data_IF_059694072529
#
_entry.id   IF_059694072529
#
_cell.length_a   1.000
_cell.length_b   1.000
_cell.length_c   1.000
_cell.angle_alpha   90.00
_cell.angle_beta   90.00
_cell.angle_gamma   90.00
#
_symmetry.space_group_name_H-M   'P 1'
#
loop_
_entity.id
_entity.type
_entity.pdbx_description
1 polymer ?
#
# COMPACT_ATOMS: atom_id res chain seq x y z
N UNK A 1 7.27 12.01 21.99
CA UNK A 1 8.36 11.13 22.17
C UNK A 1 9.57 11.30 22.71
N UNK A 2 10.17 12.57 22.49
CA UNK A 2 11.22 13.57 22.82
C UNK A 2 11.55 12.96 24.48
N UNK A 3 10.39 12.72 25.41
CA UNK A 3 10.57 12.59 26.88
C UNK A 3 10.19 10.84 27.06
N UNK A 4 10.35 10.24 26.01
CA UNK A 4 10.26 8.74 26.61
C UNK A 4 11.32 8.42 27.02
N UNK A 5 11.67 7.29 28.08
CA UNK A 5 12.93 6.35 28.35
C UNK A 5 12.31 5.07 27.02
N UNK A 6 13.55 4.26 27.49
CA UNK A 6 13.46 3.05 26.47
C UNK A 6 12.34 1.83 26.72
N UNK A 7 11.82 1.82 28.15
CA UNK A 7 10.20 1.57 28.15
C UNK A 7 8.94 2.29 28.16
N UNK A 8 9.05 3.23 27.74
CA UNK A 8 7.78 3.93 27.21
C UNK A 8 7.69 4.13 25.66
N UNK A 9 9.10 3.98 25.09
CA UNK A 9 9.24 4.39 23.62
C UNK A 9 9.05 2.43 23.31
N UNK A 10 8.95 1.85 23.93
CA UNK A 10 8.78 0.28 23.47
C UNK A 10 7.52 0.29 23.62
N UNK A 11 6.53 0.24 24.35
CA UNK A 11 5.43 0.87 24.67
C UNK A 11 4.41 1.16 23.42
N UNK A 12 5.06 2.20 23.18
CA UNK A 12 4.35 3.38 21.68
C UNK A 12 4.76 2.47 21.07
N UNK A 13 5.97 2.03 20.61
CA UNK A 13 6.17 1.27 19.02
C UNK A 13 4.69 0.18 19.54
N UNK A 14 4.90 -0.89 20.37
CA UNK A 14 4.40 -1.75 20.16
C UNK A 14 2.69 -1.21 20.32
N UNK A 15 2.45 -0.53 20.77
CA UNK A 15 1.00 -0.49 20.52
C UNK A 15 0.61 0.79 19.00
N UNK A 16 1.18 1.26 18.40
CA UNK A 16 1.53 1.28 16.50
C UNK A 16 1.11 -0.16 15.79
N UNK A 17 2.34 -0.76 16.28
CA UNK A 17 2.72 -2.55 15.51
C UNK A 17 1.19 -2.80 15.89
N UNK A 18 0.50 -3.00 16.82
CA UNK A 18 -0.90 -3.64 16.92
C UNK A 18 -1.98 -2.84 16.07
N UNK A 19 -1.93 -1.38 16.35
CA UNK A 19 -2.29 -0.87 15.15
C UNK A 19 -2.08 -0.77 13.85
N UNK A 20 -1.35 -1.00 13.55
CA UNK A 20 -1.12 -1.48 12.22
C UNK A 20 -1.28 -2.76 11.69
N UNK A 21 -1.36 -3.88 12.78
CA UNK A 21 -1.12 -4.82 12.16
C UNK A 21 -2.81 -4.84 11.87
N UNK A 22 -3.77 -4.56 12.80
CA UNK A 22 -5.57 -4.46 12.62
C UNK A 22 -5.89 -4.24 11.74
N UNK A 23 -5.44 -2.60 10.91
CA UNK A 23 -5.65 -1.75 9.96
C UNK A 23 -5.19 -2.92 8.70
N UNK A 24 -3.91 -3.31 8.85
CA UNK A 24 -3.49 -4.45 7.61
C UNK A 24 -4.38 -5.83 7.11
N UNK A 25 -5.21 -5.89 8.48
CA UNK A 25 -5.97 -7.15 8.35
C UNK A 25 -7.02 -6.66 7.40
N UNK A 26 -7.59 -4.88 7.98
CA UNK A 26 -8.95 -5.00 7.34
C UNK A 26 -8.31 -4.49 6.09
N UNK A 27 -7.56 -4.00 5.65
CA UNK A 27 -7.12 -3.51 3.86
C UNK A 27 -6.90 -4.93 3.39
N UNK A 28 -6.51 -5.96 3.51
CA UNK A 28 -6.32 -7.33 2.92
C UNK A 28 -7.49 -7.67 2.92
N UNK A 29 -8.34 -7.76 3.85
CA UNK A 29 -9.48 -8.48 3.75
C UNK A 29 -10.56 -7.79 3.00
N UNK A 30 -10.60 -6.17 2.78
CA UNK A 30 -11.30 -5.39 2.18
C UNK A 30 -10.55 -5.76 0.32
N UNK A 31 -9.34 -5.53 0.76
CA UNK A 31 -8.93 -5.66 -1.34
C UNK A 31 -9.03 -6.68 -1.89
N UNK A 32 -9.09 -8.08 -1.21
CA UNK A 32 -9.15 -9.42 -1.69
C UNK A 32 -10.76 -9.62 -1.94
N UNK A 33 -11.40 -9.37 -1.13
CA UNK A 33 -12.97 -9.08 -1.14
C UNK A 33 -13.24 -8.30 -2.70
N UNK A 34 -12.43 -6.87 -2.66
CA UNK A 34 -12.60 -6.11 -3.97
C UNK A 34 -12.13 -6.99 -5.43
N UNK A 35 -10.85 -7.33 -4.97
CA UNK A 35 -10.20 -7.63 -6.33
C UNK A 35 -10.78 -8.77 -6.99
N UNK A 36 -11.76 -9.76 -6.37
CA UNK A 36 -12.58 -10.71 -6.70
C UNK A 36 -13.71 -11.12 -6.81
N UNK A 37 -14.29 -9.88 -6.76
CA UNK A 37 -15.07 -9.67 -7.15
C UNK A 37 -15.75 -7.08 -7.62
N UNK A 38 -14.67 -7.27 -8.99
CA UNK A 38 -14.90 -5.65 -9.23
C UNK A 38 -15.69 -5.09 -9.53
N UNK A 39 -16.77 -5.74 -10.00
CA UNK A 39 -18.09 -5.53 -10.51
C UNK A 39 -19.28 -4.82 -9.07
N UNK A 40 -18.84 -5.86 -8.33
CA UNK A 40 -19.91 -5.50 -7.28
C UNK A 40 -19.21 -4.13 -6.32
N UNK A 41 -20.75 -3.13 -6.18
CA UNK A 41 -20.56 -2.29 -5.75
C UNK A 41 -20.73 -2.43 -3.76
N UNK A 42 -20.80 -3.38 -3.19
CA UNK A 42 -20.66 -3.74 -1.43
C UNK A 42 -19.27 -3.76 -1.28
N UNK A 43 -18.26 -4.39 -2.27
CA UNK A 43 -17.39 -4.87 -2.39
C UNK A 43 -16.13 -3.44 -2.90
N UNK A 44 -16.33 -2.43 -3.25
CA UNK A 44 -15.91 -1.19 -3.69
C UNK A 44 -16.35 -0.29 -2.60
N UNK A 45 -17.63 -0.63 -2.05
CA UNK A 45 -17.87 0.81 -0.93
C UNK A 45 -17.02 0.32 0.10
N UNK A 46 -17.04 -1.13 0.92
CA UNK A 46 -16.38 -1.70 1.65
C UNK A 46 -14.64 -0.93 1.57
N UNK A 47 -14.32 -1.39 0.44
CA UNK A 47 -12.36 -0.84 0.76
C UNK A 47 -12.47 0.45 0.08
N UNK A 48 -13.18 1.48 -0.02
CA UNK A 48 -13.23 3.17 0.15
C UNK A 48 -13.33 3.29 1.44
N UNK A 49 -14.21 2.63 2.45
CA UNK A 49 -14.47 2.63 3.74
C UNK A 49 -13.41 2.60 4.58
N UNK A 50 -12.85 1.18 3.88
CA UNK A 50 -11.17 0.79 5.18
C UNK A 50 -9.99 1.88 4.50
N UNK A 51 -9.78 2.64 3.28
CA UNK A 51 -8.70 3.09 3.03
C UNK A 51 -8.86 4.97 3.79
N UNK A 52 -10.82 5.35 3.42
CA UNK A 52 -11.04 6.19 4.50
C UNK A 52 -10.58 6.18 5.90
N UNK A 53 -10.56 5.51 6.55
CA UNK A 53 -10.28 4.68 7.93
C UNK A 53 -8.51 4.63 8.08
N UNK A 54 -8.24 4.42 7.19
CA UNK A 54 -6.57 3.86 7.25
C UNK A 54 -6.09 5.04 7.12
N UNK A 55 -6.51 6.39 6.13
CA UNK A 55 -6.06 7.58 6.29
C UNK A 55 -6.16 8.52 7.26
N UNK A 56 -7.12 8.52 8.01
CA UNK A 56 -7.50 9.14 9.39
C UNK A 56 -6.50 8.47 10.49
N UNK A 57 -6.46 7.21 10.47
CA UNK A 57 -5.29 6.20 11.25
C UNK A 57 -3.81 7.20 11.05
N UNK A 58 -3.61 7.27 9.95
CA UNK A 58 -2.56 7.23 9.07
C UNK A 58 -2.38 9.19 9.44
N UNK A 59 -3.11 9.67 9.55
CA UNK A 59 -3.09 11.05 10.07
C UNK A 59 -2.72 11.15 11.45
N UNK A 60 -3.23 10.40 12.52
CA UNK A 60 -3.05 10.18 13.61
C UNK A 60 -1.91 10.06 14.26
N UNK A 61 -1.04 9.22 13.44
CA UNK A 61 0.10 8.10 13.87
C UNK A 61 1.22 8.69 12.94
N UNK A 62 1.03 9.41 12.11
CA UNK A 62 2.05 10.29 11.51
C UNK A 62 3.09 10.94 12.31
N UNK A 63 2.48 11.89 13.73
CA UNK A 63 3.14 12.28 14.55
C UNK A 63 4.83 11.37 15.12
N UNK A 64 4.65 9.67 15.14
CA UNK A 64 5.70 9.59 15.52
C UNK A 64 7.09 9.21 14.76
N UNK A 65 6.95 9.13 13.49
CA UNK A 65 8.35 9.21 12.80
C UNK A 65 8.45 10.13 12.87
N UNK A 66 8.13 11.18 12.61
CA UNK A 66 8.38 13.37 12.38
C UNK A 66 8.86 13.46 14.19
N UNK A 67 8.79 13.12 15.47
CA UNK A 67 9.15 13.44 16.47
C UNK A 67 10.04 12.31 16.33
N UNK A 68 10.48 11.22 16.52
CA UNK A 68 11.41 10.08 16.29
C UNK A 68 12.89 10.77 15.60
N UNK A 69 12.28 11.36 14.28
CA UNK A 69 13.26 11.80 13.53
C UNK A 69 13.70 13.09 13.84
N UNK A 70 13.23 13.68 14.92
CA UNK A 70 13.61 15.02 15.71
C UNK A 70 14.35 15.27 16.74
N UNK A 71 14.05 13.67 17.05
CA UNK A 71 15.64 13.73 18.30
C UNK A 71 17.01 13.39 17.73
N UNK A 72 17.61 14.39 18.64
CA UNK A 72 18.79 14.49 18.01
C UNK A 72 19.71 12.70 18.50
N UNK A 73 21.11 12.96 17.54
CA UNK A 73 21.52 11.83 17.23
C UNK A 73 22.23 11.02 18.46
N UNK A 74 23.15 11.35 19.81
CA UNK A 74 23.54 11.27 20.47
C UNK A 74 22.19 10.57 21.52
N UNK A 75 21.02 11.41 21.38
CA UNK A 75 20.11 10.59 22.13
C UNK A 75 19.27 9.17 21.49
N UNK A 76 19.08 9.51 20.33
CA UNK A 76 18.75 8.56 19.69
C UNK A 76 19.35 7.40 19.56
N UNK A 77 20.76 7.21 19.92
CA UNK A 77 21.38 6.04 19.35
C UNK A 77 21.61 5.36 21.14
N UNK A 78 21.83 6.53 22.15
CA UNK A 78 21.60 6.15 23.34
C UNK A 78 20.26 5.32 23.83
N UNK A 79 19.40 5.54 23.10
CA UNK A 79 18.43 4.70 23.29
C UNK A 79 18.28 3.45 22.32
N UNK A 80 18.53 3.37 21.49
CA UNK A 80 18.30 2.26 20.64
C UNK A 80 19.65 0.89 20.68
N UNK A 81 20.54 1.48 21.79
CA UNK A 81 21.62 0.79 22.63
C UNK A 81 21.08 -0.24 23.50
N UNK A 82 19.70 0.19 23.85
CA UNK A 82 18.90 -0.04 25.03
C UNK A 82 18.43 -1.51 25.06
N UNK A 83 18.61 -2.62 25.64
CA UNK A 83 17.84 -3.91 25.30
C UNK A 83 16.76 -3.80 25.29
N UNK A 84 15.68 -3.02 26.11
CA UNK A 84 14.65 -3.27 25.98
C UNK A 84 14.06 -2.33 24.17
N UNK A 85 14.85 -1.81 23.47
CA UNK A 85 14.34 -1.54 22.41
C UNK A 85 14.99 -2.62 21.28
N UNK A 86 15.52 -3.95 21.70
CA UNK A 86 16.67 -4.61 20.55
C UNK A 86 15.53 -5.21 19.60
N UNK A 87 14.11 -5.53 19.69
CA UNK A 87 12.97 -6.06 18.45
C UNK A 87 13.14 -4.85 17.61
N UNK A 88 13.25 -3.87 18.34
CA UNK A 88 12.40 -2.12 17.09
C UNK A 88 13.48 -1.89 16.16
N UNK A 89 15.19 -2.07 17.21
CA UNK A 89 16.03 -1.50 16.85
C UNK A 89 16.02 -0.89 15.18
N UNK A 90 15.97 -2.63 14.15
CA UNK A 90 15.81 -2.15 13.00
C UNK A 90 15.23 -1.25 12.41
N UNK A 91 13.77 -1.66 12.80
CA UNK A 91 12.89 -0.36 12.64
C UNK A 91 12.91 0.91 12.71
N UNK A 92 13.99 1.46 14.28
CA UNK A 92 13.15 2.98 14.29
C UNK A 92 14.71 3.13 13.39
N UNK A 93 15.99 2.74 13.58
CA UNK A 93 16.69 3.17 12.27
C UNK A 93 16.79 2.64 11.11
N UNK A 94 15.89 2.67 10.47
CA UNK A 94 15.41 2.87 9.42
C UNK A 94 14.43 3.85 9.12
N UNK A 95 13.45 4.33 9.61
CA UNK A 95 13.01 5.89 10.18
C UNK A 95 13.77 6.82 10.14
N UNK A 96 15.02 6.86 10.74
CA UNK A 96 15.67 8.00 10.72
C UNK A 96 16.55 8.16 9.30
N UNK A 97 16.58 7.24 8.37
CA UNK A 97 16.78 7.15 7.13
C UNK A 97 16.15 8.06 6.20
N UNK A 98 14.90 8.16 6.42
CA UNK A 98 14.40 8.94 5.62
C UNK A 98 13.79 10.39 6.10
N UNK A 99 14.23 10.65 7.58
CA UNK A 99 15.05 12.13 8.18
C UNK A 99 15.09 13.22 7.15
N UNK A 100 16.25 12.97 6.31
CA UNK A 100 16.17 14.01 5.38
C UNK A 100 14.95 13.80 3.89
N UNK A 101 14.20 13.61 3.83
CA UNK A 101 13.06 13.36 3.07
C UNK A 101 11.77 13.64 3.26
N UNK A 102 11.42 13.59 4.82
CA UNK A 102 10.43 14.15 5.33
C UNK A 102 9.74 15.60 5.38
N UNK A 103 8.90 16.09 5.19
CA UNK A 103 8.07 17.29 4.85
C UNK A 103 7.88 17.42 6.62
N UNK A 104 7.21 19.15 6.35
CA UNK A 104 6.51 19.50 7.72
C UNK A 104 5.15 18.94 8.03
N UNK A 105 4.88 18.68 9.08
CA UNK A 105 4.12 18.00 9.90
C UNK A 105 2.58 18.20 9.25
N UNK A 106 2.54 19.69 8.50
CA UNK A 106 1.04 19.90 8.00
C UNK A 106 0.57 19.10 6.95
N UNK A 107 2.27 19.07 5.93
CA UNK A 107 2.33 18.58 4.96
C UNK A 107 1.96 17.08 4.85
N UNK A 108 2.75 16.34 5.68
CA UNK A 108 2.78 14.77 5.95
C UNK A 108 0.94 14.44 6.01
N UNK A 109 0.50 15.07 6.92
CA UNK A 109 -1.06 14.99 7.74
C UNK A 109 -1.80 14.92 6.38
N UNK A 110 -1.41 16.11 5.37
CA UNK A 110 -1.94 16.35 4.17
C UNK A 110 -1.81 15.41 3.20
N UNK A 111 -0.79 14.54 3.18
CA UNK A 111 -0.43 13.72 2.19
C UNK A 111 -1.24 12.23 2.33
N UNK A 112 -1.26 12.39 3.85
CA UNK A 112 -2.38 10.95 4.63
C UNK A 112 -3.76 11.00 4.19
N UNK A 113 -4.47 12.46 4.20
CA UNK A 113 -5.28 12.62 4.01
C UNK A 113 -5.87 12.26 2.33
N UNK A 114 -5.03 13.13 1.48
CA UNK A 114 -5.07 13.02 0.38
C UNK A 114 -5.14 11.38 -0.22
N UNK A 115 -4.10 10.32 0.57
CA UNK A 115 -3.77 9.11 -0.10
C UNK A 115 -5.42 8.70 -0.57
N UNK A 116 -6.65 8.13 -0.11
CA UNK A 116 -8.25 7.46 -0.73
C UNK A 116 -7.76 8.09 -2.45
N UNK A 117 -7.31 9.74 -2.39
CA UNK A 117 -8.05 10.31 -3.64
C UNK A 117 -6.62 10.40 -4.63
N UNK A 118 -5.62 10.27 -4.07
CA UNK A 118 -4.50 10.11 -4.73
C UNK A 118 -4.27 9.07 -5.67
N UNK A 119 -3.22 8.51 -4.92
CA UNK A 119 -2.76 7.20 -5.14
C UNK A 119 -3.81 5.86 -5.35
N UNK A 120 -4.32 5.66 -4.15
CA UNK A 120 -5.90 4.19 -3.99
C UNK A 120 -6.48 4.95 -4.92
N UNK A 121 -7.13 5.86 -5.47
CA UNK A 121 -8.05 6.23 -6.80
C UNK A 121 -7.74 5.78 -7.65
N UNK A 122 -5.99 5.93 -8.10
CA UNK A 122 -5.57 5.86 -9.29
C UNK A 122 -5.38 3.74 -9.35
N UNK A 123 -4.82 3.49 -8.30
CA UNK A 123 -4.93 2.27 -8.55
C UNK A 123 -6.28 1.55 -8.94
N UNK A 124 -7.04 1.90 -7.96
CA UNK A 124 -8.67 1.32 -8.31
C UNK A 124 -9.24 1.38 -9.59
N UNK A 125 -9.08 2.71 -10.71
CA UNK A 125 -8.97 3.29 -11.54
C UNK A 125 -8.69 1.97 -12.92
N UNK A 126 -7.23 2.06 -12.25
CA UNK A 126 -6.70 0.65 -13.42
C UNK A 126 -7.11 -0.90 -13.35
N UNK A 127 -7.52 -0.91 -11.86
CA UNK A 127 -7.98 -2.39 -11.44
C UNK A 127 -9.46 -2.90 -12.21
N UNK A 128 -9.71 -1.81 -11.85
CA UNK A 128 -11.78 -1.60 -12.25
C UNK A 128 -11.36 -1.71 -14.28
N UNK A 129 -10.73 -1.24 -14.42
CA UNK A 129 -10.55 -0.29 -16.10
C UNK A 129 -9.52 -2.00 -16.49
N UNK A 130 -8.72 -2.61 -16.00
CA UNK A 130 -7.76 -3.74 -16.73
C UNK A 130 -9.44 -5.33 -16.49
N UNK A 131 -9.81 -5.02 -15.24
CA UNK A 131 -10.97 -6.18 -14.76
C UNK A 131 -11.98 -6.07 -15.98
N UNK A 132 -12.25 -5.38 -16.11
CA UNK A 132 -13.25 -5.12 -17.66
C UNK A 132 -12.75 -5.48 -19.22
N UNK A 133 -11.63 -5.42 -19.35
CA UNK A 133 -11.08 -5.74 -20.60
C UNK A 133 -11.25 -6.78 -21.19
N UNK A 134 -11.71 -7.61 -22.59
CA UNK A 134 -11.67 -8.74 -22.67
C UNK A 134 -10.77 -9.03 -24.18
N UNK A 135 -10.20 -9.64 -24.33
CA UNK A 135 -9.33 -10.32 -25.19
C UNK A 135 -9.77 -11.28 -26.20
N UNK A 136 -9.04 -11.15 -27.21
CA UNK A 136 -9.51 -12.34 -28.27
C UNK A 136 -10.75 -12.07 -28.42
N UNK A 137 -10.71 -13.03 -29.68
CA UNK A 137 -12.78 -13.61 -30.24
C UNK A 137 -13.38 -13.62 -28.78
N UNK A 138 -12.84 -14.81 -27.98
CA UNK A 138 -13.58 -15.25 -26.82
C UNK A 138 -13.75 -14.29 -25.83
N UNK A 139 -13.64 -13.43 -25.91
CA UNK A 139 -13.54 -12.52 -24.60
C UNK A 139 -12.74 -13.00 -23.38
N UNK A 140 -11.68 -13.02 -23.37
CA UNK A 140 -11.04 -14.08 -22.63
C UNK A 140 -10.73 -12.59 -21.75
N UNK A 141 -10.01 -13.28 -20.24
CA UNK A 141 -9.71 -12.38 -19.22
C UNK A 141 -8.27 -12.15 -19.50
N UNK A 142 -7.49 -11.10 -18.66
CA UNK A 142 -6.15 -11.09 -19.07
C UNK A 142 -5.53 -12.09 -18.26
N UNK A 143 -6.04 -13.04 -17.32
CA UNK A 143 -5.29 -14.02 -16.99
C UNK A 143 -5.19 -15.38 -17.55
N UNK A 144 -6.52 -15.39 -18.17
CA UNK A 144 -6.36 -16.69 -19.36
C UNK A 144 -5.52 -16.35 -20.51
N UNK A 145 -5.05 -14.85 -21.02
CA UNK A 145 -4.44 -14.71 -22.17
C UNK A 145 -2.81 -14.35 -21.44
N UNK A 146 -2.83 -14.35 -20.05
CA UNK A 146 -1.35 -14.14 -19.75
C UNK A 146 -0.74 -15.35 -19.13
N UNK A 147 -1.67 -16.30 -19.19
CA UNK A 147 -1.36 -18.11 -18.72
C UNK A 147 -1.11 -18.78 -20.17
N UNK A 148 -1.54 -18.14 -21.15
CA UNK A 148 -1.09 -18.94 -21.99
C UNK A 148 0.58 -18.28 -22.26
N UNK A 149 0.66 -17.45 -22.03
CA UNK A 149 2.93 -16.83 -22.35
C UNK A 149 3.31 -17.97 -21.67
N UNK A 150 2.95 -18.82 -20.65
CA UNK A 150 3.70 -20.10 -19.95
C UNK A 150 3.38 -21.76 -20.88
N UNK A 151 2.40 -21.53 -21.86
CA UNK A 151 2.43 -23.02 -21.87
C UNK A 151 3.39 -23.35 -22.83
N UNK A 152 3.72 -24.92 -22.24
CA UNK A 152 4.57 -25.70 -23.31
C UNK A 152 4.53 -25.32 -25.22
N UNK A 153 3.82 -25.09 -25.47
CA UNK A 153 3.48 -24.91 -27.19
C UNK A 153 3.69 -23.53 -27.44
N UNK A 154 4.29 -23.17 -28.54
CA UNK A 154 5.02 -22.16 -28.98
C UNK A 154 3.53 -21.14 -29.74
N UNK A 155 3.30 -21.84 -30.04
CA UNK A 155 2.14 -21.35 -30.98
C UNK A 155 0.62 -21.05 -30.14
N UNK A 156 0.67 -21.81 -28.69
CA UNK A 156 0.07 -20.84 -28.01
C UNK A 156 0.06 -19.53 -27.30
N UNK A 157 1.40 -20.35 -27.20
CA UNK A 157 2.20 -18.50 -26.41
C UNK A 157 2.21 -17.17 -27.28
N UNK A 158 2.37 -17.67 -28.84
CA UNK A 158 2.37 -16.58 -29.34
C UNK A 158 1.07 -15.96 -29.95
N UNK A 159 -0.01 -17.10 -29.91
CA UNK A 159 -1.61 -16.05 -29.80
C UNK A 159 -1.68 -15.97 -28.70
N UNK A 160 -1.42 -16.18 -27.74
CA UNK A 160 -1.70 -15.22 -26.64
C UNK A 160 -1.14 -13.83 -26.09
N UNK A 161 0.12 -13.20 -26.55
CA UNK A 161 0.93 -12.51 -26.87
C UNK A 161 0.33 -11.77 -27.88
N UNK A 162 0.12 -12.26 -29.24
CA UNK A 162 -1.18 -11.58 -29.92
C UNK A 162 -2.23 -11.07 -29.51
N UNK A 163 -3.33 -11.68 -29.06
CA UNK A 163 -4.50 -11.36 -28.55
C UNK A 163 -4.44 -10.31 -27.30
N UNK A 164 -3.25 -9.98 -26.46
CA UNK A 164 -3.14 -9.89 -25.40
C UNK A 164 -2.66 -8.08 -26.08
N UNK A 165 -2.08 -8.13 -27.12
CA UNK A 165 -1.44 -6.86 -27.59
C UNK A 165 -2.55 -6.25 -28.68
N UNK A 166 -3.33 -7.00 -29.17
CA UNK A 166 -4.78 -6.34 -30.15
C UNK A 166 -5.44 -5.70 -28.95
N UNK A 167 -5.95 -6.73 -27.92
CA UNK A 167 -6.73 -6.00 -26.88
C UNK A 167 -6.30 -4.65 -26.33
N UNK A 168 -5.06 -4.85 -25.60
CA UNK A 168 -4.37 -2.91 -25.18
C UNK A 168 -4.29 -2.27 -26.46
N UNK A 169 -4.03 -2.47 -27.05
CA UNK A 169 -4.41 -1.09 -28.63
C UNK A 169 -5.68 -0.90 -28.40
N UNK A 170 -6.51 -1.97 -29.05
CA UNK A 170 -8.17 -1.33 -28.99
C UNK A 170 -8.30 -0.35 -27.74
N UNK A 171 -7.94 -0.89 -26.56
CA UNK A 171 -8.07 0.25 -25.12
C UNK A 171 -7.40 1.11 -25.02
N UNK A 172 -6.26 1.59 -25.53
CA UNK A 172 -5.46 2.86 -25.69
C UNK A 172 -5.94 4.04 -25.00
N UNK A 173 -7.27 4.32 -25.49
CA UNK A 173 -7.32 5.53 -25.13
C UNK A 173 -8.22 5.58 -23.55
N UNK A 174 -8.09 4.55 -23.12
CA UNK A 174 -8.02 4.08 -21.58
C UNK A 174 -7.52 4.37 -20.94
N UNK A 175 -6.27 4.11 -21.30
CA UNK A 175 -4.87 3.38 -20.69
C UNK A 175 -3.55 4.80 -20.92
N UNK A 176 -4.57 5.97 -22.17
CA UNK A 176 -3.88 7.02 -22.04
C UNK A 176 -4.17 8.44 -21.26
#
# INVERSE_FOLDING_TARGET
VAELDAAGLHRLVGDLEQLDCLLARLEAFAFLRFITRTGDAVASALLQQVEELAARVGRLTVFFPLEWNRIDAVRADALLGRPELERYRHYLRALRRFAPHQLGTAEEELLQELKPVGRSAWNLLFEKLFGQLRFGAGGRTEEEVLSDLHHPDRAVRRTGADELTAGLRRNLHLLT
#
